data_IF_899334539433
#
_entry.id   IF_899334539433
#
_cell.length_a   1.000
_cell.length_b   1.000
_cell.length_c   1.000
_cell.angle_alpha   90.00
_cell.angle_beta   90.00
_cell.angle_gamma   90.00
#
_symmetry.space_group_name_H-M   'P 1'
#
loop_
_entity.id
_entity.type
_entity.pdbx_description
1 polymer ?
#
# COMPACT_ATOMS: atom_id res chain seq x y z
N UNK A 1 -1.60 -13.31 4.89
CA UNK A 1 -0.11 -12.90 4.58
C UNK A 1 0.67 -14.23 4.16
N UNK A 2 1.57 -14.10 3.19
CA UNK A 2 2.71 -14.47 2.88
C UNK A 2 3.51 -14.42 3.77
N UNK A 3 4.30 -15.34 4.75
CA UNK A 3 5.30 -15.24 5.52
C UNK A 3 6.52 -15.85 4.83
N UNK A 4 6.34 -17.15 4.03
CA UNK A 4 7.95 -17.65 3.71
C UNK A 4 7.40 -17.53 2.03
N UNK A 5 8.72 -18.09 1.34
CA UNK A 5 8.51 -18.12 -0.08
C UNK A 5 8.33 -20.36 -0.46
N UNK A 6 7.57 -20.01 -1.75
CA UNK A 6 6.87 -21.07 -1.80
C UNK A 6 8.32 -22.09 -1.94
N UNK A 7 8.25 -23.29 -1.11
CA UNK A 7 9.27 -24.56 -1.55
C UNK A 7 9.78 -24.76 -2.80
N UNK A 8 10.87 -25.21 -3.14
CA UNK A 8 11.52 -25.38 -4.04
C UNK A 8 12.54 -26.50 -4.08
N UNK A 9 12.85 -27.13 -5.85
CA UNK A 9 14.03 -27.92 -5.42
C UNK A 9 15.12 -27.50 -5.66
N UNK A 10 16.54 -28.01 -5.83
CA UNK A 10 17.25 -27.29 -5.99
C UNK A 10 18.09 -26.61 -7.47
N UNK A 11 16.93 -26.62 -8.14
CA UNK A 11 17.24 -26.04 -9.27
C UNK A 11 16.16 -24.70 -9.25
N UNK A 12 15.81 -23.81 -7.83
CA UNK A 12 15.13 -23.11 -7.62
C UNK A 12 13.21 -23.00 -8.55
N UNK A 13 13.37 -24.81 -8.80
CA UNK A 13 12.26 -24.58 -9.02
C UNK A 13 10.65 -25.59 -8.56
N UNK A 14 10.10 -24.36 -8.43
CA UNK A 14 8.61 -24.42 -7.75
C UNK A 14 7.24 -25.10 -7.82
N UNK A 15 6.92 -25.64 -7.13
CA UNK A 15 5.44 -26.30 -7.54
C UNK A 15 4.20 -25.41 -8.05
N UNK A 16 4.51 -24.15 -8.05
CA UNK A 16 3.78 -22.93 -8.50
C UNK A 16 3.35 -22.87 -10.53
N UNK A 17 2.09 -23.07 -10.28
CA UNK A 17 1.75 -23.10 -11.98
C UNK A 17 1.93 -21.38 -12.49
N UNK A 18 1.89 -21.56 -13.37
CA UNK A 18 2.10 -20.07 -13.70
C UNK A 18 1.07 -19.81 -14.52
N UNK A 19 0.57 -18.22 -14.49
CA UNK A 19 -1.29 -18.55 -15.13
C UNK A 19 -0.88 -18.74 -16.78
N UNK A 20 -1.90 -19.31 -17.68
CA UNK A 20 -2.25 -19.59 -18.97
C UNK A 20 -1.57 -18.31 -19.46
N UNK A 21 -1.51 -19.01 -21.34
CA UNK A 21 -1.26 -18.09 -21.77
C UNK A 21 -2.46 -16.80 -22.55
N UNK A 22 -3.46 -17.95 -22.31
CA UNK A 22 -5.18 -17.30 -23.00
C UNK A 22 -5.16 -16.17 -22.21
N UNK A 23 -5.20 -16.82 -20.86
CA UNK A 23 -5.87 -16.07 -19.55
C UNK A 23 -4.82 -14.19 -19.91
N UNK A 24 -3.50 -14.66 -20.30
CA UNK A 24 -2.69 -13.40 -20.58
C UNK A 24 -3.00 -12.64 -21.52
N UNK A 25 -3.28 -13.23 -22.85
CA UNK A 25 -4.25 -12.88 -23.63
C UNK A 25 -5.49 -12.08 -23.60
N UNK A 26 -6.13 -12.32 -22.89
CA UNK A 26 -7.49 -12.28 -22.34
C UNK A 26 -7.15 -10.35 -21.49
N UNK A 27 -6.48 -10.29 -20.51
CA UNK A 27 -6.25 -9.89 -19.90
C UNK A 27 -5.81 -8.45 -20.99
N UNK A 28 -4.37 -8.30 -22.21
CA UNK A 28 -4.53 -7.69 -22.92
C UNK A 28 -4.94 -7.14 -23.63
N UNK A 29 -6.24 -7.73 -24.30
CA UNK A 29 -7.44 -7.31 -24.65
C UNK A 29 -7.79 -5.95 -24.54
N UNK A 30 -7.66 -5.18 -25.89
CA UNK A 30 -8.69 -3.99 -25.47
C UNK A 30 -10.26 -4.15 -25.13
N UNK A 31 -10.96 -3.82 -23.72
CA UNK A 31 -12.17 -4.36 -23.87
C UNK A 31 -12.80 -2.57 -23.94
N UNK A 32 -13.85 -2.61 -23.89
CA UNK A 32 -14.68 -1.37 -23.72
C UNK A 32 -14.93 -1.06 -22.11
N UNK A 33 -15.09 -1.81 -21.56
CA UNK A 33 -15.65 -1.94 -19.88
C UNK A 33 -14.29 -2.06 -19.17
N UNK A 34 -13.74 -0.89 -18.78
CA UNK A 34 -12.68 -0.65 -17.62
C UNK A 34 -12.89 -1.39 -16.39
N UNK A 35 -13.93 -1.27 -15.77
CA UNK A 35 -14.17 -1.57 -14.55
C UNK A 35 -14.31 -3.49 -14.58
N UNK A 36 -14.88 -3.62 -15.62
CA UNK A 36 -14.95 -5.57 -15.60
C UNK A 36 -13.21 -6.34 -15.99
N UNK A 37 -12.54 -5.16 -16.59
CA UNK A 37 -11.46 -5.32 -16.64
C UNK A 37 -10.15 -5.25 -15.60
N UNK A 38 -10.60 -4.70 -14.86
CA UNK A 38 -9.83 -4.01 -13.53
C UNK A 38 -10.35 -5.45 -12.57
N UNK A 39 -11.66 -6.22 -12.54
CA UNK A 39 -12.08 -7.17 -11.88
C UNK A 39 -11.47 -8.18 -11.95
N UNK A 40 -11.49 -8.49 -13.48
CA UNK A 40 -10.50 -9.66 -14.41
C UNK A 40 -8.82 -9.43 -13.42
N UNK A 41 -8.53 -8.86 -13.70
CA UNK A 41 -7.03 -8.52 -13.42
C UNK A 41 -6.78 -8.87 -11.48
N UNK A 42 -7.46 -8.19 -11.08
CA UNK A 42 -7.68 -8.37 -9.88
C UNK A 42 -8.14 -9.79 -9.16
N UNK A 43 -8.85 -10.70 -9.84
CA UNK A 43 -9.27 -11.97 -9.72
C UNK A 43 -7.96 -12.67 -9.84
N UNK A 44 -7.54 -12.53 -11.06
CA UNK A 44 -6.17 -13.45 -11.48
C UNK A 44 -5.14 -13.29 -10.51
N UNK A 45 -5.29 -11.87 -10.57
CA UNK A 45 -3.48 -11.70 -8.80
C UNK A 45 -3.60 -12.17 -8.11
N UNK A 46 -4.77 -12.41 -7.95
CA UNK A 46 -5.40 -12.86 -6.08
C UNK A 46 -5.12 -14.29 -6.13
N UNK A 47 -5.44 -15.20 -7.22
CA UNK A 47 -5.25 -16.55 -7.34
C UNK A 47 -4.03 -16.74 -7.63
N UNK A 48 -2.76 -15.67 -8.02
CA UNK A 48 -2.05 -15.87 -8.64
C UNK A 48 -0.94 -15.11 -7.86
N UNK A 49 -0.58 -15.09 -6.34
CA UNK A 49 -0.12 -14.28 -5.73
C UNK A 49 1.80 -13.83 -6.19
N UNK A 50 2.58 -14.92 -6.79
CA UNK A 50 3.46 -15.09 -7.00
C UNK A 50 3.83 -14.43 -8.51
N UNK A 51 2.37 -14.00 -9.31
CA UNK A 51 2.64 -13.96 -10.57
C UNK A 51 3.00 -12.08 -11.19
N UNK A 52 4.12 -12.35 -10.80
CA UNK A 52 4.43 -10.36 -10.51
C UNK A 52 5.11 -9.49 -11.81
N UNK A 53 4.88 -10.59 -13.15
CA UNK A 53 4.84 -10.20 -14.33
C UNK A 53 3.26 -9.88 -14.63
N UNK A 54 2.50 -10.65 -14.04
CA UNK A 54 1.11 -9.98 -14.27
C UNK A 54 0.67 -8.90 -13.49
N UNK A 55 1.38 -8.46 -12.15
CA UNK A 55 0.91 -6.92 -11.92
C UNK A 55 1.91 -5.66 -12.51
N UNK A 56 2.84 -6.36 -13.28
CA UNK A 56 3.32 -5.02 -14.19
C UNK A 56 2.35 -5.15 -15.49
N UNK A 57 1.80 -6.33 -16.00
CA UNK A 57 0.53 -6.24 -17.01
C UNK A 57 -0.53 -5.16 -16.74
N UNK A 58 -0.72 -5.01 -14.80
CA UNK A 58 -2.26 -4.48 -14.72
C UNK A 58 -1.70 -2.75 -14.51
N UNK A 59 -0.05 -2.80 -14.09
CA UNK A 59 -0.15 -1.42 -14.09
C UNK A 59 0.32 -0.81 -15.53
N UNK A 60 0.39 -0.83 -16.58
CA UNK A 60 0.58 -1.10 -17.84
C UNK A 60 -0.76 -0.63 -18.16
N UNK A 61 -1.93 -1.78 -18.01
CA UNK A 61 -3.07 -1.03 -18.27
C UNK A 61 -3.61 0.14 -17.20
N UNK A 62 -3.03 0.34 -16.40
CA UNK A 62 -3.32 1.31 -14.89
C UNK A 62 -3.11 2.99 -16.03
N UNK A 63 -1.99 2.72 -16.51
CA UNK A 63 -0.99 3.72 -17.35
C UNK A 63 -1.95 4.09 -18.23
N UNK A 64 -2.21 3.34 -19.31
CA UNK A 64 -2.93 3.85 -20.51
C UNK A 64 -4.40 3.67 -20.04
N UNK A 65 -4.97 3.85 -19.21
CA UNK A 65 -6.03 4.42 -18.34
C UNK A 65 -6.07 5.57 -17.48
N UNK A 66 -4.76 6.15 -17.66
CA UNK A 66 -4.31 7.55 -16.57
C UNK A 66 -5.04 7.20 -15.43
N UNK A 67 -4.73 5.92 -15.02
CA UNK A 67 -5.13 5.39 -12.67
C UNK A 67 -3.49 5.90 -12.33
N UNK A 68 -3.26 7.03 -12.46
CA UNK A 68 -1.61 7.09 -12.06
C UNK A 68 -1.83 7.02 -10.25
N UNK A 69 -2.44 7.07 -9.32
CA UNK A 69 -2.78 7.17 -8.11
C UNK A 69 -2.87 5.80 -7.98
N UNK A 70 -3.59 4.58 -8.57
CA UNK A 70 -3.59 2.89 -8.49
C UNK A 70 -2.61 2.63 -8.95
N UNK A 71 -1.75 3.17 -9.58
CA UNK A 71 -0.75 2.77 -10.14
C UNK A 71 0.13 2.67 -9.33
N UNK A 72 0.63 3.90 -9.16
CA UNK A 72 1.69 4.67 -7.83
C UNK A 72 1.60 3.61 -6.38
N UNK A 73 0.56 3.63 -5.90
CA UNK A 73 0.13 2.22 -4.67
C UNK A 73 0.55 1.11 -4.99
N UNK A 74 0.32 0.68 -6.36
CA UNK A 74 0.21 -0.99 -6.66
C UNK A 74 1.87 -0.88 -6.92
N UNK A 75 2.77 -0.41 -7.53
CA UNK A 75 4.39 0.00 -7.47
C UNK A 75 5.16 -0.30 -6.47
N UNK A 76 4.34 0.85 -5.53
CA UNK A 76 4.78 0.26 -4.50
C UNK A 76 4.82 -0.88 -3.15
N UNK A 77 3.63 -0.86 -3.23
CA UNK A 77 3.35 -2.21 -2.50
C UNK A 77 3.85 -3.69 -3.16
N UNK A 78 4.01 -3.66 -4.80
CA UNK A 78 4.86 -4.70 -5.41
C UNK A 78 6.29 -4.57 -5.11
N UNK A 79 6.91 -3.46 -5.18
CA UNK A 79 8.51 -3.48 -4.55
C UNK A 79 8.92 -3.69 -3.33
N UNK A 80 7.30 -3.30 -2.20
CA UNK A 80 7.94 -3.79 -0.72
C UNK A 80 7.97 -5.36 -0.78
N UNK A 81 6.65 -5.74 -1.18
CA UNK A 81 6.50 -7.30 -1.23
C UNK A 81 8.28 -7.87 -1.98
N UNK A 82 8.47 -7.55 -3.24
CA UNK A 82 9.64 -8.17 -3.27
C UNK A 82 11.11 -7.93 -2.48
N UNK A 83 11.35 -7.20 -2.45
CA UNK A 83 11.98 -6.17 -1.42
C UNK A 83 12.45 -7.33 0.07
N UNK A 84 11.02 -7.56 0.29
CA UNK A 84 10.91 -8.76 1.59
C UNK A 84 11.77 -10.10 1.70
N UNK A 85 12.13 -10.46 0.27
CA UNK A 85 12.37 -11.74 -0.10
C UNK A 85 13.34 -11.58 -1.04
N UNK A 86 14.66 -11.51 -0.44
CA UNK A 86 16.19 -11.42 -1.03
C UNK A 86 16.17 -12.41 -2.37
N UNK A 87 15.63 -14.02 -2.32
CA UNK A 87 15.86 -14.48 -2.95
C UNK A 87 14.48 -14.94 -4.28
N UNK A 88 13.60 -13.94 -4.38
CA UNK A 88 12.63 -14.28 -5.22
C UNK A 88 12.93 -14.17 -6.91
N UNK A 89 13.96 -13.26 -7.17
CA UNK A 89 14.58 -13.55 -8.48
C UNK A 89 14.17 -14.90 -9.16
N UNK A 90 15.35 -15.79 -7.92
CA UNK A 90 15.81 -17.07 -8.47
C UNK A 90 15.03 -18.03 -8.60
N UNK A 91 13.75 -17.61 -8.17
CA UNK A 91 12.43 -18.90 -8.39
C UNK A 91 11.90 -19.03 -9.74
N UNK A 92 11.70 -20.13 -9.83
CA UNK A 92 10.80 -20.53 -10.92
C UNK A 92 9.63 -21.16 -10.60
N UNK A 93 8.50 -20.57 -11.88
CA UNK A 93 7.36 -21.48 -11.79
C UNK A 93 8.05 -23.32 -12.30
N UNK A 94 6.79 -24.10 -12.46
CA UNK A 94 7.15 -25.44 -12.50
C UNK A 94 7.29 -25.69 -13.89
N UNK A 95 7.05 -24.59 -15.30
CA UNK A 95 7.71 -24.60 -15.99
C UNK A 95 8.98 -24.01 -16.52
N UNK A 96 9.55 -23.52 -15.09
CA UNK A 96 10.63 -23.21 -15.37
C UNK A 96 10.99 -21.71 -15.38
N UNK A 97 10.09 -21.21 -16.07
CA UNK A 97 10.05 -19.39 -15.98
C UNK A 97 10.22 -18.57 -14.86
N UNK A 98 11.10 -17.77 -14.60
CA UNK A 98 11.35 -16.82 -13.81
C UNK A 98 9.70 -16.61 -12.68
N UNK A 99 9.83 -16.34 -11.71
CA UNK A 99 8.96 -15.97 -10.93
C UNK A 99 8.65 -14.37 -10.64
N UNK A 100 9.96 -14.04 -11.15
CA UNK A 100 10.54 -12.77 -10.96
C UNK A 100 11.52 -12.35 -11.93
N UNK A 101 11.24 -11.71 -12.87
CA UNK A 101 12.42 -11.57 -14.82
C UNK A 101 12.74 -10.53 -13.79
N UNK A 102 14.59 -10.69 -14.46
CA UNK A 102 15.43 -8.83 -14.24
C UNK A 102 14.57 -7.71 -14.61
N UNK A 103 13.88 -7.68 -16.13
CA UNK A 103 13.15 -6.45 -16.45
C UNK A 103 12.33 -6.18 -15.51
N UNK A 104 11.34 -7.14 -14.85
CA UNK A 104 10.22 -6.97 -13.94
C UNK A 104 10.64 -6.20 -12.71
N UNK A 105 11.58 -6.76 -11.85
CA UNK A 105 12.34 -6.71 -11.00
C UNK A 105 12.39 -5.09 -11.27
N UNK A 106 13.17 -5.02 -11.79
CA UNK A 106 14.07 -3.11 -12.52
C UNK A 106 12.67 -2.73 -12.46
N UNK A 107 11.53 -2.91 -13.30
CA UNK A 107 10.63 -2.16 -13.22
C UNK A 107 10.33 -1.78 -11.67
N UNK A 108 9.67 -2.63 -10.97
CA UNK A 108 9.36 -2.43 -9.48
C UNK A 108 10.82 -1.33 -8.49
N UNK A 109 11.64 -1.51 -8.45
CA UNK A 109 12.69 -1.44 -7.89
C UNK A 109 12.94 -0.05 -8.36
N UNK A 110 13.50 0.62 -9.49
CA UNK A 110 13.79 2.26 -10.09
C UNK A 110 12.72 3.04 -9.88
N UNK A 111 11.66 2.12 -9.90
CA UNK A 111 10.24 3.14 -10.00
C UNK A 111 9.82 3.50 -8.37
N UNK A 112 10.24 2.98 -7.48
CA UNK A 112 10.13 3.12 -6.16
C UNK A 112 11.24 4.22 -5.85
N UNK A 113 12.73 3.95 -6.48
CA UNK A 113 13.71 5.03 -6.13
C UNK A 113 12.58 6.36 -6.31
N UNK A 114 12.57 6.78 -7.79
CA UNK A 114 11.89 7.78 -8.35
C UNK A 114 10.35 8.05 -7.44
N UNK A 115 9.91 7.22 -7.01
CA UNK A 115 8.45 7.88 -6.45
C UNK A 115 8.78 7.61 -5.40
N UNK A 116 9.77 7.52 -4.60
CA UNK A 116 9.82 7.05 -3.04
C UNK A 116 9.75 8.84 -2.72
N UNK A 117 10.15 9.88 -3.58
CA UNK A 117 9.72 11.18 -3.73
C UNK A 117 8.24 11.18 -3.08
N UNK A 118 7.06 10.84 -3.62
CA UNK A 118 5.89 11.04 -3.68
C UNK A 118 5.06 10.41 -2.61
N UNK A 119 5.95 9.19 -2.06
CA UNK A 119 5.44 8.61 -0.67
C UNK A 119 6.35 9.09 0.90
N UNK A 120 8.10 8.79 0.31
CA UNK A 120 8.50 9.84 1.46
C UNK A 120 7.71 11.43 1.23
N UNK A 121 6.51 11.51 2.78
CA UNK A 121 7.26 12.76 3.28
C UNK A 121 8.16 12.99 2.69
N UNK A 122 7.82 14.70 1.66
CA UNK A 122 9.11 15.72 1.67
C UNK A 122 9.53 15.89 3.14
N UNK A 123 10.61 15.13 3.46
CA UNK A 123 11.43 16.11 5.02
C UNK A 123 11.91 16.79 4.00
N UNK A 124 11.15 18.17 3.39
CA UNK A 124 11.57 19.46 3.45
C UNK A 124 12.74 19.57 4.23
N UNK A 125 13.61 19.80 4.27
CA UNK A 125 14.75 20.01 4.76
C UNK A 125 14.77 21.35 3.51
N UNK A 126 13.63 22.44 3.45
CA UNK A 126 14.15 23.89 2.76
C UNK A 126 12.71 24.53 3.40
N UNK A 127 12.77 25.25 4.62
CA UNK A 127 11.46 26.56 4.92
C UNK A 127 10.72 25.88 5.47
N UNK A 128 11.06 26.15 7.47
CA UNK A 128 10.35 26.51 8.15
C UNK A 128 8.90 27.30 7.76
N UNK A 129 8.46 27.29 6.72
CA UNK A 129 6.78 28.27 6.39
C UNK A 129 6.08 26.68 7.77
N UNK A 130 5.82 28.19 8.47
CA UNK A 130 4.43 27.72 9.45
C UNK A 130 3.01 27.53 8.66
N UNK A 131 3.51 26.07 8.42
CA UNK A 131 1.82 25.52 7.69
C UNK A 131 1.09 26.28 8.47
N UNK A 132 -0.24 26.82 7.88
CA UNK A 132 -1.30 27.54 8.82
C UNK A 132 -2.28 26.48 9.70
N UNK A 133 -2.53 26.64 10.86
CA UNK A 133 -3.27 25.74 11.23
C UNK A 133 -3.93 25.24 10.63
N UNK A 134 -5.06 25.94 9.67
CA UNK A 134 -6.21 25.89 8.60
C UNK A 134 -5.93 24.77 7.99
N UNK A 135 -4.91 25.35 7.32
CA UNK A 135 -3.87 24.36 6.02
C UNK A 135 -3.34 22.70 6.31
N UNK A 136 -3.25 22.77 7.41
CA UNK A 136 -2.87 21.28 8.26
C UNK A 136 -3.75 20.15 8.59
N UNK A 137 -5.34 21.30 9.13
CA UNK A 137 -6.59 20.37 8.61
C UNK A 137 -7.61 20.66 7.66
N UNK A 138 -6.77 21.23 6.44
CA UNK A 138 -7.45 21.09 5.23
C UNK A 138 -6.69 19.53 4.88
N UNK A 139 -5.51 19.51 4.99
CA UNK A 139 -4.78 18.09 4.35
C UNK A 139 -5.07 16.86 4.75
N UNK A 140 -5.59 16.83 6.19
CA UNK A 140 -5.84 15.76 7.27
C UNK A 140 -7.72 15.30 6.42
N UNK A 141 -8.48 16.45 5.87
CA UNK A 141 -9.50 15.88 4.98
C UNK A 141 -9.38 15.82 3.92
N UNK A 142 -9.04 16.12 3.02
CA UNK A 142 -8.38 15.73 1.55
C UNK A 142 -7.52 13.76 1.57
N UNK A 143 -7.20 13.66 3.00
CA UNK A 143 -6.57 12.45 3.05
C UNK A 143 -7.42 11.34 3.63
N UNK A 144 -8.77 11.66 4.67
CA UNK A 144 -9.44 11.25 4.77
C UNK A 144 -10.69 10.62 3.41
N UNK A 145 -10.59 10.73 2.33
CA UNK A 145 -11.25 10.25 1.32
C UNK A 145 -12.38 8.66 1.46
N UNK A 146 -12.46 8.33 2.09
CA UNK A 146 -13.24 6.72 1.85
C UNK A 146 -13.61 6.63 3.38
N UNK A 147 -13.70 7.77 4.27
CA UNK A 147 -14.73 7.43 5.65
C UNK A 147 -14.77 6.37 6.84
N UNK A 148 -13.50 5.11 6.37
CA UNK A 148 -13.29 3.80 6.84
C UNK A 148 -12.75 4.54 8.11
N UNK A 149 -13.23 3.22 9.17
CA UNK A 149 -12.83 3.65 10.08
C UNK A 149 -11.51 3.76 10.71
N UNK A 150 -10.84 3.10 9.93
CA UNK A 150 -9.03 3.06 10.13
C UNK A 150 -8.65 4.56 9.24
N UNK A 151 -9.05 5.02 8.56
CA UNK A 151 -8.88 6.13 7.93
C UNK A 151 -9.94 7.83 8.87
N UNK A 152 -10.43 7.32 9.56
CA UNK A 152 -10.83 8.01 10.30
C UNK A 152 -10.23 7.99 11.77
N UNK A 153 -9.53 6.97 12.40
CA UNK A 153 -8.66 6.81 13.39
C UNK A 153 -6.91 7.17 12.68
N UNK A 154 -6.66 7.07 11.86
CA UNK A 154 -5.53 8.04 11.16
C UNK A 154 -5.77 9.66 11.39
N UNK A 155 -6.88 10.00 10.96
CA UNK A 155 -7.24 11.65 10.86
C UNK A 155 -7.24 12.25 12.58
N UNK A 156 -7.76 11.55 13.13
CA UNK A 156 -7.54 11.63 14.97
C UNK A 156 -6.39 11.66 15.19
N UNK A 157 -5.62 10.83 14.65
CA UNK A 157 -4.54 10.77 15.23
C UNK A 157 -3.76 12.05 15.14
N UNK A 158 -3.54 12.29 13.82
CA UNK A 158 -3.00 13.45 12.96
C UNK A 158 -3.70 15.15 13.68
N UNK A 159 -5.04 14.79 13.96
CA UNK A 159 -5.32 16.00 14.21
C UNK A 159 -4.65 15.96 15.90
N UNK A 160 -4.68 14.82 16.73
CA UNK A 160 -4.08 14.98 18.12
C UNK A 160 -2.82 15.80 18.10
N UNK A 161 -1.74 15.41 17.12
CA UNK A 161 -0.05 15.96 17.09
C UNK A 161 -0.68 17.12 17.06
N UNK A 162 -1.15 17.72 16.21
CA UNK A 162 -1.29 18.91 15.51
C UNK A 162 -1.81 20.29 16.34
N UNK A 163 -2.64 19.53 17.56
CA UNK A 163 -3.24 20.40 18.30
C UNK A 163 -2.22 20.11 19.85
N UNK A 164 -1.82 19.33 19.94
CA UNK A 164 -0.29 18.83 20.75
C UNK A 164 0.72 19.75 20.68
N UNK A 165 1.39 20.11 18.95
CA UNK A 165 1.88 21.23 18.35
C UNK A 165 1.61 22.70 18.68
N UNK A 166 0.61 22.74 18.46
CA UNK A 166 0.32 24.28 18.75
C UNK A 166 -0.41 24.41 20.37
N UNK A 167 -0.03 23.78 21.51
CA UNK A 167 -0.43 24.04 22.75
C UNK A 167 -1.61 23.78 23.10
N UNK A 168 -2.48 23.00 22.29
CA UNK A 168 -3.69 23.15 22.71
C UNK A 168 -4.04 21.90 23.54
N UNK A 169 -4.05 21.52 24.70
CA UNK A 169 -3.68 20.73 25.38
C UNK A 169 -5.01 19.83 25.53
N UNK A 170 -6.39 20.99 25.74
CA UNK A 170 -7.61 20.27 26.25
C UNK A 170 -8.12 19.89 25.24
N UNK A 171 -8.13 20.16 24.36
CA UNK A 171 -8.64 19.83 22.70
C UNK A 171 -8.13 18.43 22.17
N UNK A 172 -6.46 18.13 22.25
CA UNK A 172 -5.85 16.67 22.37
C UNK A 172 -6.67 16.11 23.48
N UNK A 173 -6.90 16.17 24.75
CA UNK A 173 -7.21 15.29 25.33
C UNK A 173 -8.53 14.70 25.16
N UNK A 174 -9.34 15.59 24.55
CA UNK A 174 -10.68 15.39 24.16
C UNK A 174 -10.74 14.37 23.00
N UNK A 175 -9.79 14.89 22.03
CA UNK A 175 -9.49 13.64 20.69
C UNK A 175 -9.09 12.52 20.91
N UNK A 176 -8.20 12.60 22.23
CA UNK A 176 -7.61 11.16 22.53
C UNK A 176 -8.60 10.41 23.63
N UNK A 177 -9.80 10.81 24.43
CA UNK A 177 -11.00 10.36 25.06
C UNK A 177 -11.20 9.71 23.56
N UNK A 178 -11.98 10.31 22.40
CA UNK A 178 -13.04 10.43 21.28
C UNK A 178 -11.89 8.76 20.71
N UNK A 179 -11.34 9.10 20.25
CA UNK A 179 -10.22 7.91 19.83
C UNK A 179 -10.15 6.80 20.58
N UNK A 180 -9.83 6.85 22.08
CA UNK A 180 -9.94 5.71 22.55
C UNK A 180 -11.46 4.68 23.01
N UNK A 181 -12.42 5.80 23.29
CA UNK A 181 -13.66 5.39 22.44
C UNK A 181 -13.63 4.35 21.56
N UNK A 182 -13.68 4.88 20.43
CA UNK A 182 -13.82 4.68 18.76
C UNK A 182 -12.60 3.61 19.43
N UNK A 183 -11.47 3.26 19.39
CA UNK A 183 -10.66 2.11 19.15
C UNK A 183 -11.57 0.73 20.09
N UNK A 184 -12.27 1.29 21.21
CA UNK A 184 -12.39 -0.08 22.73
C UNK A 184 -14.14 -0.08 21.80
N UNK A 185 -14.91 0.57 21.13
CA UNK A 185 -16.06 -0.11 20.85
C UNK A 185 -15.68 -0.77 19.14
N UNK A 186 -14.37 -0.87 18.57
CA UNK A 186 -14.45 -1.52 17.66
C UNK A 186 -13.23 -2.79 17.88
N UNK A 187 -12.60 -3.17 17.05
CA UNK A 187 -12.02 -4.61 17.42
C UNK A 187 -10.47 -3.74 16.97
N UNK A 188 -10.48 -2.69 17.25
CA UNK A 188 -8.90 -2.26 16.87
C UNK A 188 -8.36 -1.71 17.39
N UNK A 189 -8.36 -2.05 19.15
CA UNK A 189 -7.23 -1.95 19.79
C UNK A 189 -6.60 -2.49 19.95
N UNK A 190 -6.49 -3.99 19.89
CA UNK A 190 -5.93 -5.28 19.58
C UNK A 190 -4.83 -4.98 17.97
N UNK A 191 -5.34 -4.19 17.54
CA UNK A 191 -4.39 -3.91 15.52
C UNK A 191 -3.54 -2.77 15.91
N UNK A 192 -4.30 -1.69 16.53
CA UNK A 192 -3.23 -0.68 16.96
C UNK A 192 -3.43 -0.76 18.74
N UNK A 193 -2.11 -1.55 19.41
CA UNK A 193 -2.16 -1.18 20.62
C UNK A 193 -1.25 -0.36 21.07
N UNK A 194 0.09 0.16 20.34
CA UNK A 194 0.56 1.37 20.67
C UNK A 194 -0.21 2.34 20.68
N UNK A 195 -1.06 2.77 19.70
CA UNK A 195 -1.54 4.07 19.57
C UNK A 195 -2.63 4.43 20.34
N UNK A 196 -3.20 3.26 20.52
CA UNK A 196 -3.99 3.07 21.92
C UNK A 196 -3.65 3.51 23.28
N UNK A 197 -2.70 2.73 23.55
CA UNK A 197 -1.99 3.09 24.38
C UNK A 197 -1.19 4.26 24.85
N UNK A 198 -0.85 5.21 23.94
CA UNK A 198 0.25 6.52 23.69
C UNK A 198 -1.51 7.35 24.12
N UNK A 199 -2.28 7.26 23.68
CA UNK A 199 -3.77 7.67 23.71
C UNK A 199 -4.45 7.97 25.01
N UNK A 200 -4.80 6.71 25.34
CA UNK A 200 -4.54 6.23 26.71
C UNK A 200 -3.92 6.86 28.17
N UNK A 201 -2.57 6.92 27.85
CA UNK A 201 -1.83 7.90 28.73
C UNK A 201 -1.81 9.01 28.41
N UNK A 202 -2.22 9.95 27.52
CA UNK A 202 -2.77 10.96 27.55
C UNK A 202 -3.58 11.66 28.16
N UNK A 203 -4.62 10.93 28.24
CA UNK A 203 -6.02 10.79 28.66
C UNK A 203 -6.11 11.26 30.24
N UNK A 204 -4.84 10.40 31.13
CA UNK A 204 -4.22 10.84 32.22
C UNK A 204 -4.30 12.02 32.69
#
# INVERSE_FOLDING_TARGET
KIRCLPECNNEKITKIRKPDADIIRILLSDKENDIEHIKCFMHELILNPFWIEGVQLFCDFLEKKKKNKQLDILIILTSDFISKFDTIELLRFQNGDFICKEEVYKYFVKSKENKKSFFSSKKTDKEHTLQDFEQMLMNIDKENFNNSIMNNINSLLDMVKIFESKGMKKNSKILNIYLVELMEKTLLKDYLAEEYENAKNKIK
#
